data_IF_387540267400
#
_entry.id   IF_387540267400
#
_cell.length_a   1.000
_cell.length_b   1.000
_cell.length_c   1.000
_cell.angle_alpha   90.00
_cell.angle_beta   90.00
_cell.angle_gamma   90.00
#
_symmetry.space_group_name_H-M   'P 1'
#
loop_
_entity.id
_entity.type
_entity.pdbx_description
1 polymer ?
#
# COMPACT_ATOMS: atom_id res chain seq x y z
N UNK A 1 53.95 42.32 -17.01
CA UNK A 1 53.40 42.14 -17.62
C UNK A 1 52.61 41.21 -17.43
N UNK A 2 52.02 41.03 -15.82
CA UNK A 2 52.14 39.37 -14.87
C UNK A 2 50.52 38.98 -14.94
N UNK A 3 50.03 38.07 -15.98
CA UNK A 3 48.67 38.18 -15.93
C UNK A 3 48.74 36.29 -14.43
N UNK A 4 47.46 37.14 -13.82
CA UNK A 4 47.11 36.55 -12.72
C UNK A 4 45.98 35.17 -12.78
N UNK A 5 46.01 34.16 -12.95
CA UNK A 5 45.21 32.99 -13.15
C UNK A 5 44.67 33.00 -11.41
N UNK A 6 43.04 33.17 -12.14
CA UNK A 6 42.00 33.23 -10.98
C UNK A 6 41.44 31.15 -10.73
N UNK A 7 42.37 30.69 -9.96
CA UNK A 7 41.71 29.35 -9.84
C UNK A 7 39.95 29.34 -9.20
N UNK A 8 39.17 29.22 -9.97
CA UNK A 8 38.08 29.16 -9.63
C UNK A 8 37.84 27.49 -8.88
N UNK A 9 37.48 27.38 -7.76
CA UNK A 9 37.05 26.17 -6.72
C UNK A 9 35.75 25.62 -7.24
N UNK A 10 35.71 24.17 -7.31
CA UNK A 10 34.34 23.52 -7.98
C UNK A 10 32.92 23.74 -6.86
N UNK A 11 31.91 24.09 -7.30
CA UNK A 11 30.93 24.27 -6.57
C UNK A 11 30.80 22.17 -6.38
N UNK A 12 30.56 22.14 -5.18
CA UNK A 12 30.11 20.94 -4.38
C UNK A 12 28.76 20.97 -4.71
N UNK A 13 28.49 20.22 -5.71
CA UNK A 13 26.69 19.41 -6.15
C UNK A 13 26.33 18.42 -5.48
N UNK A 14 26.00 19.10 -4.33
CA UNK A 14 25.56 17.89 -3.36
C UNK A 14 24.28 17.16 -3.71
N UNK A 15 24.61 16.10 -3.84
CA UNK A 15 22.81 15.37 -4.93
C UNK A 15 21.90 15.73 -4.32
N UNK A 16 20.52 16.30 -4.44
CA UNK A 16 19.08 15.88 -3.56
C UNK A 16 19.01 14.57 -2.91
N UNK A 17 19.27 13.01 -3.46
CA UNK A 17 19.00 11.70 -3.11
C UNK A 17 19.87 11.83 -2.58
N UNK A 18 20.88 12.41 -1.74
CA UNK A 18 21.85 12.35 -0.53
C UNK A 18 20.65 12.99 0.99
N UNK A 19 20.09 13.81 0.57
CA UNK A 19 19.24 14.51 2.15
C UNK A 19 17.96 13.79 2.15
N UNK A 20 17.55 12.63 1.40
CA UNK A 20 16.50 11.75 1.87
C UNK A 20 16.92 10.42 2.44
N UNK A 21 18.45 10.28 2.49
CA UNK A 21 18.89 8.99 3.57
C UNK A 21 18.54 8.99 4.97
N UNK A 22 18.78 10.42 5.54
CA UNK A 22 18.86 10.62 7.06
C UNK A 22 17.39 11.34 7.62
N UNK A 23 16.45 11.23 6.85
CA UNK A 23 15.43 11.67 7.35
C UNK A 23 14.62 10.45 7.78
N UNK A 24 14.06 10.13 9.53
CA UNK A 24 13.51 8.92 9.36
C UNK A 24 12.03 8.67 8.35
N UNK A 25 11.64 7.49 7.46
CA UNK A 25 10.18 7.64 6.55
C UNK A 25 9.09 7.70 8.11
N UNK A 26 8.36 7.56 7.33
CA UNK A 26 6.77 8.56 8.00
C UNK A 26 6.50 7.13 8.49
N UNK A 27 5.65 7.48 9.77
CA UNK A 27 5.10 6.85 10.62
C UNK A 27 3.86 5.95 10.16
N UNK A 28 3.32 5.20 10.39
CA UNK A 28 1.70 5.04 10.06
C UNK A 28 0.42 5.77 10.47
N UNK A 29 0.93 6.71 11.42
CA UNK A 29 -0.13 7.96 11.85
C UNK A 29 0.15 9.00 10.16
N UNK A 30 1.29 9.44 10.25
CA UNK A 30 1.47 10.14 9.07
C UNK A 30 0.80 9.51 7.61
N UNK A 31 1.17 8.36 7.74
CA UNK A 31 0.92 7.89 6.18
C UNK A 31 -0.94 7.54 6.54
N UNK A 32 -1.70 7.34 7.61
CA UNK A 32 -3.23 7.51 7.61
C UNK A 32 -3.88 8.58 7.49
N UNK A 33 -2.74 9.66 7.67
CA UNK A 33 -3.59 11.38 7.65
C UNK A 33 -3.66 11.51 6.32
N UNK A 34 -2.38 11.22 5.43
CA UNK A 34 -2.48 11.01 4.03
C UNK A 34 -3.35 10.78 3.33
N UNK A 35 -3.60 9.81 3.28
CA UNK A 35 -4.39 8.88 2.54
C UNK A 35 -5.76 9.50 3.31
N UNK A 36 -6.05 9.65 4.43
CA UNK A 36 -7.80 10.54 4.42
C UNK A 36 -7.82 11.37 3.82
N UNK A 37 -6.80 12.81 3.78
CA UNK A 37 -6.50 13.83 2.94
C UNK A 37 -6.93 13.68 1.84
N UNK A 38 -6.18 12.77 1.19
CA UNK A 38 -6.22 12.36 -0.71
C UNK A 38 -7.54 11.85 -0.82
N UNK A 39 -7.93 10.61 -0.18
CA UNK A 39 -9.64 10.30 -0.24
C UNK A 39 -10.62 11.36 0.16
N UNK A 40 -10.53 12.95 0.89
CA UNK A 40 -11.28 13.79 0.58
C UNK A 40 -11.09 14.70 -0.62
N UNK A 41 -10.10 14.64 -1.29
CA UNK A 41 -9.73 15.36 -2.66
C UNK A 41 -11.34 15.06 -3.71
N UNK A 42 -12.38 15.28 -3.90
CA UNK A 42 -13.34 14.62 -4.27
C UNK A 42 -12.90 15.19 -6.11
N UNK A 43 -12.38 15.97 -6.05
CA UNK A 43 -11.53 15.61 -7.91
C UNK A 43 -10.63 14.89 -8.45
N UNK A 44 -9.66 14.49 -7.62
CA UNK A 44 -8.57 13.42 -7.87
C UNK A 44 -9.52 12.29 -7.35
N UNK A 45 -10.47 11.76 -6.88
CA UNK A 45 -11.21 10.83 -6.74
C UNK A 45 -12.05 10.33 -7.66
N UNK A 46 -12.68 11.50 -8.36
CA UNK A 46 -13.34 11.28 -9.63
C UNK A 46 -12.99 10.89 -10.66
N UNK A 47 -11.62 11.96 -11.46
CA UNK A 47 -10.61 11.70 -12.16
C UNK A 47 -9.94 9.93 -12.16
N UNK A 48 -10.02 9.42 -11.25
CA UNK A 48 -9.65 7.52 -12.03
C UNK A 48 -10.84 7.07 -12.61
N UNK A 49 -10.44 6.76 -13.71
CA UNK A 49 -11.09 5.93 -14.38
C UNK A 49 -11.66 4.66 -13.94
N UNK A 50 -12.88 4.24 -13.77
CA UNK A 50 -13.53 3.13 -13.16
C UNK A 50 -13.95 2.04 -14.44
N UNK A 51 -13.10 0.66 -14.42
CA UNK A 51 -13.73 -0.46 -15.02
C UNK A 51 -14.44 -1.34 -15.00
N UNK A 52 -15.66 -1.75 -15.12
CA UNK A 52 -16.52 -2.88 -14.89
C UNK A 52 -16.13 -4.28 -14.62
N UNK A 53 -14.67 -4.71 -15.58
CA UNK A 53 -14.30 -5.77 -15.35
C UNK A 53 -13.02 -6.16 -14.41
N UNK A 54 -12.20 -4.93 -14.21
CA UNK A 54 -11.20 -5.02 -13.33
C UNK A 54 -10.72 -4.17 -12.47
N UNK A 55 -10.03 -4.17 -11.68
CA UNK A 55 -9.66 -3.47 -10.99
C UNK A 55 -8.43 -2.22 -11.45
N UNK A 56 -8.96 -0.64 -11.73
CA UNK A 56 -7.94 -0.02 -11.90
C UNK A 56 -7.40 0.68 -10.73
N UNK A 57 -5.84 1.53 -11.23
CA UNK A 57 -5.14 2.32 -10.08
C UNK A 57 -4.30 3.13 -10.60
N UNK A 58 -3.63 4.52 -10.30
CA UNK A 58 -3.29 5.20 -10.57
C UNK A 58 -1.96 5.49 -9.55
N UNK A 59 -0.87 5.34 -9.44
CA UNK A 59 0.67 4.99 -8.69
C UNK A 59 0.89 6.54 -8.51
N UNK A 60 1.24 7.17 -7.33
CA UNK A 60 1.69 8.30 -7.07
C UNK A 60 2.90 8.10 -6.08
N UNK A 61 3.63 9.43 -5.90
CA UNK A 61 5.03 9.60 -4.66
C UNK A 61 3.69 9.46 -3.23
N UNK A 62 3.84 9.70 -2.24
CA UNK A 62 3.54 10.26 -1.04
C UNK A 62 4.76 10.71 -0.18
N UNK A 63 3.87 10.92 1.33
CA UNK A 63 5.20 11.54 2.13
C UNK A 63 6.14 11.12 2.16
N UNK A 64 7.38 11.35 2.63
CA UNK A 64 8.97 11.15 2.98
C UNK A 64 9.25 9.65 2.38
N UNK A 65 9.05 9.90 1.20
CA UNK A 65 9.61 8.98 -0.32
C UNK A 65 8.28 7.88 -0.02
N UNK A 66 7.34 7.57 0.94
CA UNK A 66 6.72 6.49 0.34
C UNK A 66 5.75 6.34 -0.75
N UNK A 67 4.67 5.41 -1.34
CA UNK A 67 4.14 4.99 -2.03
C UNK A 67 2.58 5.38 -2.12
N UNK A 68 2.21 5.56 -2.95
CA UNK A 68 0.72 5.83 -2.45
C UNK A 68 -0.29 5.22 -4.07
N UNK A 69 -1.05 4.79 -3.79
CA UNK A 69 -1.81 3.98 -5.14
C UNK A 69 -3.59 4.51 -4.71
N UNK A 70 -4.20 5.21 -5.55
CA UNK A 70 -5.50 5.42 -6.07
C UNK A 70 -6.68 4.22 -6.83
N UNK A 71 -6.82 3.13 -6.04
CA UNK A 71 -7.25 1.94 -7.02
C UNK A 71 -8.77 1.98 -6.77
N UNK A 72 -9.22 1.90 -8.02
CA UNK A 72 -10.58 0.90 -7.94
C UNK A 72 -11.47 0.04 -8.00
N UNK A 73 -12.34 -0.39 -7.40
CA UNK A 73 -12.69 -1.78 -7.24
C UNK A 73 -14.08 -2.19 -8.17
N UNK A 74 -14.32 -2.70 -8.76
CA UNK A 74 -15.50 -3.14 -9.34
C UNK A 74 -16.00 -3.83 -8.49
N UNK A 75 -17.60 -3.82 -8.58
CA UNK A 75 -18.41 -4.90 -7.87
C UNK A 75 -18.08 -6.42 -8.15
N UNK A 76 -17.84 -7.13 -6.61
CA UNK A 76 -17.43 -8.24 -6.45
C UNK A 76 -16.16 -8.85 -6.47
N UNK A 77 -14.79 -7.63 -6.57
CA UNK A 77 -13.67 -7.67 -6.80
C UNK A 77 -12.93 -7.41 -5.73
N UNK A 78 -11.48 -7.93 -5.36
CA UNK A 78 -10.87 -8.16 -4.41
C UNK A 78 -9.49 -8.48 -4.70
N UNK A 79 -9.15 -8.73 -3.46
CA UNK A 79 -7.29 -8.75 -3.71
C UNK A 79 -6.68 -9.93 -3.73
N UNK A 80 -7.59 -10.76 -2.88
CA UNK A 80 -7.06 -12.18 -2.18
C UNK A 80 -6.39 -11.72 -1.06
N UNK A 81 -5.84 -12.88 -0.46
CA UNK A 81 -4.85 -12.91 0.86
C UNK A 81 -3.35 -12.40 0.40
N UNK A 82 -3.05 -11.39 1.27
CA UNK A 82 -1.69 -10.93 0.60
C UNK A 82 -0.97 -10.65 1.96
N UNK A 83 0.49 -10.08 1.93
CA UNK A 83 0.81 -8.64 2.58
C UNK A 83 1.93 -8.04 1.85
N UNK A 84 2.38 -7.50 2.20
CA UNK A 84 3.15 -5.82 1.89
C UNK A 84 4.71 -6.18 2.07
N UNK A 85 5.14 -7.24 2.77
CA UNK A 85 6.46 -7.58 2.95
C UNK A 85 7.06 -6.86 4.41
N UNK A 86 8.25 -6.32 4.12
CA UNK A 86 8.56 -5.31 5.01
C UNK A 86 7.94 -3.89 5.29
N UNK A 87 7.17 -3.72 4.15
CA UNK A 87 5.94 -2.05 4.16
C UNK A 87 5.43 -2.35 5.42
N UNK A 88 5.29 -0.83 6.32
CA UNK A 88 4.49 -0.45 7.07
C UNK A 88 3.26 0.41 6.05
N UNK A 89 1.58 0.30 6.46
CA UNK A 89 0.99 1.09 5.13
C UNK A 89 -0.15 1.41 6.11
N UNK A 90 -1.27 2.56 5.28
CA UNK A 90 -2.49 2.93 5.47
C UNK A 90 -3.44 2.67 4.35
N UNK A 91 -4.61 2.59 4.53
CA UNK A 91 -5.67 3.13 3.55
C UNK A 91 -6.81 3.04 3.94
N UNK A 92 -7.65 4.00 2.87
CA UNK A 92 -9.12 4.31 3.36
C UNK A 92 -9.69 4.63 1.93
N UNK A 93 -11.28 4.03 2.59
CA UNK A 93 -12.02 4.23 1.63
C UNK A 93 -12.63 5.32 1.19
N UNK A 94 -12.70 6.30 -0.04
CA UNK A 94 -12.99 7.03 -0.57
C UNK A 94 -14.13 7.11 -0.91
N UNK A 95 -14.74 6.36 -1.75
CA UNK A 95 -16.40 6.00 -2.32
C UNK A 95 -16.80 5.06 -2.00
N UNK A 96 -17.93 4.10 -2.16
CA UNK A 96 -18.45 2.89 -1.91
C UNK A 96 -18.25 2.46 -0.27
N UNK A 97 -18.11 1.01 -0.23
CA UNK A 97 -17.77 0.41 1.20
C UNK A 97 -17.29 -0.93 0.57
N UNK A 98 -16.02 -0.85 1.37
CA UNK A 98 -14.98 -2.21 1.57
C UNK A 98 -15.10 -3.31 2.61
N UNK A 99 -15.17 -4.50 2.22
CA UNK A 99 -14.42 -5.23 3.55
C UNK A 99 -12.85 -5.56 3.66
N UNK A 100 -12.21 -5.71 5.02
CA UNK A 100 -11.69 -5.94 5.29
C UNK A 100 -11.29 -7.27 6.17
N UNK A 101 -10.53 -8.69 5.45
CA UNK A 101 -10.76 -9.67 6.34
C UNK A 101 -8.87 -9.63 6.49
N UNK A 102 -8.35 -9.81 7.87
CA UNK A 102 -7.19 -9.31 8.15
C UNK A 102 -7.02 -10.92 9.23
N UNK A 103 -4.99 -11.26 9.55
CA UNK A 103 -5.17 -12.08 10.75
C UNK A 103 -4.72 -11.42 11.55
N UNK A 104 -4.69 -11.55 12.37
CA UNK A 104 -4.57 -10.83 14.19
C UNK A 104 -3.41 -11.80 14.23
N UNK A 105 -2.49 -12.49 13.47
CA UNK A 105 -1.19 -13.10 14.19
C UNK A 105 0.25 -12.57 13.37
N UNK A 106 1.38 -12.34 14.21
CA UNK A 106 2.33 -12.22 13.07
C UNK A 106 2.79 -13.74 12.55
N UNK A 107 2.90 -13.93 11.30
CA UNK A 107 3.41 -14.85 10.57
C UNK A 107 5.02 -15.01 10.37
N UNK A 108 5.84 -16.03 10.80
CA UNK A 108 7.12 -16.44 10.24
C UNK A 108 7.34 -15.86 9.13
N UNK A 109 8.45 -15.16 8.37
CA UNK A 109 9.09 -14.14 7.04
C UNK A 109 9.12 -15.56 6.41
N UNK A 110 10.72 -16.58 6.69
CA UNK A 110 10.80 -17.53 6.16
C UNK A 110 10.53 -18.69 6.50
N UNK A 111 10.84 -19.68 5.47
CA UNK A 111 10.74 -21.13 6.34
C UNK A 111 9.90 -22.03 6.05
N UNK A 112 8.65 -21.18 5.81
CA UNK A 112 7.84 -21.72 5.67
C UNK A 112 6.60 -21.58 3.75
N UNK A 113 5.85 -22.72 3.43
CA UNK A 113 5.00 -22.99 2.43
C UNK A 113 3.70 -22.70 2.97
N UNK A 114 3.14 -23.70 4.25
CA UNK A 114 1.62 -23.49 4.71
C UNK A 114 1.98 -23.78 6.21
N UNK A 115 1.36 -22.66 6.13
CA UNK A 115 0.91 -23.17 8.24
C UNK A 115 -0.78 -23.38 8.07
N UNK A 116 -0.60 -23.78 9.63
CA UNK A 116 -2.13 -23.82 10.19
C UNK A 116 -2.08 -22.88 11.37
N UNK A 117 -3.11 -21.79 11.10
CA UNK A 117 -3.78 -20.90 11.66
C UNK A 117 -4.43 -21.57 12.71
N UNK A 118 -4.22 -21.22 14.23
CA UNK A 118 -4.82 -21.27 15.18
C UNK A 118 -6.00 -20.16 15.66
N UNK A 119 -6.94 -21.23 16.01
CA UNK A 119 -8.37 -20.34 16.38
C UNK A 119 -8.13 -18.76 16.95
N UNK A 120 -9.21 -18.21 16.16
CA UNK A 120 -9.55 -16.32 16.83
C UNK A 120 -8.41 -15.47 16.28
N UNK A 121 -8.12 -15.62 15.23
CA UNK A 121 -6.75 -15.25 14.32
C UNK A 121 -7.80 -14.05 13.85
N UNK A 122 -8.75 -14.68 13.06
CA UNK A 122 -9.35 -13.85 11.78
C UNK A 122 -9.93 -12.22 12.78
N UNK A 123 -9.86 -11.32 11.70
CA UNK A 123 -10.60 -10.22 11.98
C UNK A 123 -11.26 -9.83 10.81
N UNK A 124 -12.67 -9.88 10.75
CA UNK A 124 -13.55 -8.87 9.38
C UNK A 124 -13.96 -7.10 10.22
N UNK A 125 -13.88 -6.45 9.31
CA UNK A 125 -14.50 -5.13 9.45
C UNK A 125 -15.02 -4.91 7.95
N UNK A 126 -15.85 -3.85 8.18
CA UNK A 126 -16.59 -2.72 6.87
C UNK A 126 -16.20 -1.96 7.02
N UNK A 127 -15.53 -1.16 6.21
CA UNK A 127 -15.13 0.27 5.79
C UNK A 127 -15.74 0.79 5.10
N UNK A 128 -16.55 1.35 5.34
CA UNK A 128 -17.65 2.48 4.69
C UNK A 128 -16.82 3.65 3.96
N UNK A 129 -17.20 4.68 3.43
CA UNK A 129 -16.90 5.74 2.99
C UNK A 129 -15.85 6.93 4.09
N UNK A 130 -14.63 7.01 4.10
CA UNK A 130 -14.09 7.47 5.56
C UNK A 130 -13.34 6.48 6.36
N UNK A 131 -13.95 5.61 6.13
CA UNK A 131 -13.28 4.18 7.54
C UNK A 131 -11.95 4.04 6.76
N UNK A 132 -10.93 3.88 7.69
CA UNK A 132 -9.31 4.04 7.17
C UNK A 132 -8.66 2.99 8.36
N UNK A 133 -7.56 2.59 7.84
CA UNK A 133 -6.75 1.55 8.38
C UNK A 133 -5.61 2.03 8.17
N UNK A 134 -4.74 1.66 9.42
CA UNK A 134 -3.12 1.91 9.29
C UNK A 134 -2.82 0.30 10.00
N UNK A 135 -1.40 -0.26 9.26
CA UNK A 135 -0.97 -1.33 10.04
C UNK A 135 0.42 -1.63 9.73
N UNK A 136 0.80 -1.98 10.64
CA UNK A 136 2.60 -2.49 10.41
C UNK A 136 3.29 -3.52 9.02
N UNK A 137 4.44 -3.85 9.46
CA UNK A 137 5.10 -4.78 8.63
C UNK A 137 4.37 -6.18 9.09
N UNK A 138 4.54 -6.83 7.72
CA UNK A 138 3.98 -8.15 7.92
C UNK A 138 2.31 -8.58 8.35
N UNK A 139 1.24 -7.29 7.63
CA UNK A 139 0.37 -7.49 7.82
C UNK A 139 0.02 -8.10 6.70
N UNK A 140 -1.42 -9.37 6.95
CA UNK A 140 -1.75 -10.59 6.07
C UNK A 140 -2.91 -10.13 5.95
N UNK A 141 -3.97 -9.50 4.92
CA UNK A 141 -5.25 -9.31 4.82
C UNK A 141 -5.63 -9.41 3.22
N UNK A 142 -6.87 -9.44 3.09
CA UNK A 142 -7.65 -9.67 1.81
C UNK A 142 -8.51 -8.45 1.76
N UNK A 143 -8.87 -7.44 0.77
CA UNK A 143 -9.58 -6.52 0.81
C UNK A 143 -10.74 -6.26 -0.51
N UNK A 144 -11.98 -6.31 -0.08
CA UNK A 144 -13.43 -6.86 -0.88
C UNK A 144 -13.83 -5.61 -1.51
N UNK A 145 -14.41 -5.58 -2.22
CA UNK A 145 -15.77 -5.03 -2.92
C UNK A 145 -16.88 -5.77 -2.66
N UNK A 146 -17.76 -6.34 -1.67
CA UNK A 146 -18.90 -7.08 -1.64
C UNK A 146 -19.99 -6.78 -1.90
N UNK A 147 -20.29 -5.05 -2.81
CA UNK A 147 -21.16 -5.09 -3.69
C UNK A 147 -21.76 -5.86 -5.24
N UNK A 148 -22.54 -6.03 -5.39
CA UNK A 148 -22.98 -6.34 -6.73
C UNK A 148 -22.79 -5.68 -7.74
N UNK A 149 -23.56 -3.92 -7.32
CA UNK A 149 -24.03 -3.05 -8.25
C UNK A 149 -23.03 -2.06 -8.18
N UNK A 150 -22.12 -1.59 -7.11
CA UNK A 150 -21.57 -0.36 -7.29
C UNK A 150 -19.77 -0.49 -7.14
N UNK A 151 -19.17 0.48 -7.54
CA UNK A 151 -18.24 0.82 -7.37
C UNK A 151 -17.71 0.91 -6.08
N UNK A 152 -16.60 1.04 -5.26
CA UNK A 152 -15.62 1.17 -4.44
C UNK A 152 -14.14 1.84 -5.26
N UNK A 153 -14.00 2.71 -3.99
CA UNK A 153 -12.88 3.83 -4.80
C UNK A 153 -11.57 3.98 -3.14
N UNK A 154 -10.60 3.48 -3.03
CA UNK A 154 -10.07 3.56 -1.95
C UNK A 154 -8.26 4.14 -2.42
N UNK A 155 -7.85 4.67 -1.09
CA UNK A 155 -6.61 5.24 -0.77
C UNK A 155 -5.81 4.88 -0.17
N UNK A 156 -4.84 4.16 -1.02
CA UNK A 156 -3.65 3.11 -0.05
C UNK A 156 -2.02 4.36 -0.05
N UNK A 157 -1.06 3.73 0.94
CA UNK A 157 -0.14 4.29 1.31
C UNK A 157 0.48 3.13 1.60
N UNK A 158 2.08 2.92 1.54
CA UNK A 158 3.31 2.36 2.13
C UNK A 158 4.50 2.57 2.05
N UNK A 159 5.11 2.73 3.29
CA UNK A 159 6.37 2.54 3.53
C UNK A 159 7.05 1.86 3.79
N UNK A 160 8.69 1.22 3.11
CA UNK A 160 9.12 2.08 2.02
C UNK A 160 8.01 1.62 0.82
N UNK A 161 8.33 2.36 -0.28
CA UNK A 161 7.76 1.60 -1.36
C UNK A 161 7.76 0.04 -1.35
N UNK A 162 6.66 -0.40 -2.07
CA UNK A 162 6.31 -2.12 -1.75
C UNK A 162 7.55 -2.64 -2.39
N UNK A 163 8.33 -3.14 -1.94
CA UNK A 163 9.59 -4.15 -2.26
C UNK A 163 8.92 -5.50 -2.72
N UNK A 164 7.72 -6.01 -2.46
CA UNK A 164 7.37 -7.57 -2.79
C UNK A 164 6.04 -7.56 -1.96
N UNK A 165 5.05 -8.14 -2.87
CA UNK A 165 3.58 -8.58 -2.26
C UNK A 165 3.48 -10.25 -2.09
N UNK A 166 3.72 -10.78 -1.08
CA UNK A 166 3.37 -12.19 -0.84
C UNK A 166 2.34 -12.67 -0.99
N UNK A 167 1.56 -13.74 -2.19
CA UNK A 167 0.50 -14.08 -2.06
C UNK A 167 -0.22 -14.99 -1.59
N UNK A 168 -1.34 -15.72 -0.83
CA UNK A 168 -1.45 -17.13 -0.15
C UNK A 168 -2.83 -17.16 -0.56
N UNK A 169 -2.84 -18.83 -0.43
CA UNK A 169 -4.67 -19.45 -0.45
C UNK A 169 -4.87 -19.59 0.83
N UNK A 170 -5.93 -19.71 0.92
CA UNK A 170 -6.41 -20.16 2.37
C UNK A 170 -7.69 -20.83 2.66
N UNK A 171 -7.56 -22.63 2.96
CA UNK A 171 -8.64 -23.27 3.22
C UNK A 171 -8.87 -24.23 4.49
N UNK A 172 -9.79 -23.16 5.08
CA UNK A 172 -10.08 -23.60 6.69
C UNK A 172 -8.65 -22.65 7.62
N UNK A 173 -8.17 -23.74 8.17
CA UNK A 173 -7.14 -23.12 9.21
C UNK A 173 -5.80 -22.69 8.35
N UNK A 174 -5.50 -23.59 7.16
CA UNK A 174 -4.31 -24.10 6.07
C UNK A 174 -4.03 -22.55 5.09
N UNK A 175 -3.46 -22.08 5.77
CA UNK A 175 -2.71 -20.51 4.65
C UNK A 175 -1.18 -21.26 4.07
N UNK A 176 -1.60 -20.91 2.82
CA UNK A 176 -0.33 -21.50 1.89
C UNK A 176 0.40 -20.37 1.16
N UNK A 177 1.33 -19.96 1.19
CA UNK A 177 2.67 -19.37 0.49
C UNK A 177 2.52 -19.27 -1.26
N UNK A 178 1.69 -18.98 -2.33
CA UNK A 178 1.74 -19.31 -3.45
C UNK A 178 2.76 -18.91 -4.52
N UNK A 179 2.80 -17.46 -4.45
CA UNK A 179 3.54 -16.39 -5.10
C UNK A 179 4.67 -15.32 -3.98
N UNK A 180 5.48 -15.01 -4.39
CA UNK A 180 6.17 -13.60 -4.13
C UNK A 180 6.17 -12.63 -5.16
N UNK A 181 4.86 -11.91 -5.50
CA UNK A 181 5.29 -10.36 -6.51
C UNK A 181 6.20 -9.57 -6.47
N UNK A 182 6.55 -9.12 -7.27
CA UNK A 182 7.84 -8.12 -7.28
C UNK A 182 7.38 -6.55 -8.14
N UNK A 183 7.75 -5.32 -7.98
CA UNK A 183 6.74 -4.33 -8.55
C UNK A 183 6.86 -4.60 -9.99
N UNK A 184 7.91 -5.13 -10.59
CA UNK A 184 7.86 -5.51 -12.32
C UNK A 184 6.60 -6.28 -12.28
N UNK A 185 6.24 -6.84 -11.98
CA UNK A 185 4.91 -7.79 -12.46
C UNK A 185 3.56 -7.07 -11.97
N UNK A 186 3.37 -5.58 -11.46
CA UNK A 186 2.35 -4.67 -11.03
C UNK A 186 1.97 -4.36 -12.46
N UNK A 187 1.98 -4.78 -13.60
CA UNK A 187 2.03 -3.68 -14.73
C UNK A 187 0.45 -4.06 -15.04
#
# INVERSE_FOLDING_TARGET
MSLRTTTSAPVQVTSVTQRFADSPGPTPAQLLEFVRRTAADADLVSALPLDPEGRTWVRFEGPGGSEAWLIGWPPGTGTGWHDHGESIGAFTTATGELTENALAVRLPTKGWRSLELVGGVDRRRTLPRGASRAFGHHHVHEVLNESRTEHAVSVHAYYPPLPLMRRFSRTGSVLRLEEVEKPEDWQ
#
